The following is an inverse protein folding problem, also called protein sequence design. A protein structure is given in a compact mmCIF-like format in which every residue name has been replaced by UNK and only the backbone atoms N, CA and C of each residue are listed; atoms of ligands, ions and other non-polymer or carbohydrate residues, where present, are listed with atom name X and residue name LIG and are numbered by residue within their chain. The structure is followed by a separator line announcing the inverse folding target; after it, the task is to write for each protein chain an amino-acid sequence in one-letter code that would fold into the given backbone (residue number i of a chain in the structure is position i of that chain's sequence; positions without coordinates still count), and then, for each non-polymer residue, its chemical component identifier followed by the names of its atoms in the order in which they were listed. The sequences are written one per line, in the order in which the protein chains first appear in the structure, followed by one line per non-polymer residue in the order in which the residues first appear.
data_IF_325214795267
#
_entry.id   IF_325214795267
#
_cell.length_a   1.000
_cell.length_b   1.000
_cell.length_c   1.000
_cell.angle_alpha   90.00
_cell.angle_beta   90.00
_cell.angle_gamma   90.00
#
_symmetry.space_group_name_H-M   'P 1'
#
loop_
_entity.id
_entity.type
_entity.pdbx_description
1 polymer ?
#
# COMPACT_ATOMS: atom_id res chain seq x y z
N UNK A 1 21.75 -1.67 13.18
CA UNK A 1 21.18 -1.38 12.57
C UNK A 1 19.70 -1.20 12.81
N UNK A 2 19.09 -0.62 11.94
CA UNK A 2 17.54 -0.70 12.43
C UNK A 2 16.94 -1.97 11.44
N UNK A 3 16.55 -3.18 11.33
CA UNK A 3 16.16 -3.77 10.71
C UNK A 3 15.91 -3.73 9.00
N UNK A 4 15.99 -4.54 8.61
CA UNK A 4 15.21 -4.27 6.37
C UNK A 4 13.62 -3.95 7.29
N UNK A 5 13.10 -3.11 5.95
CA UNK A 5 11.95 -2.23 6.20
C UNK A 5 11.25 -3.29 5.76
N UNK A 6 10.13 -4.22 6.24
CA UNK A 6 9.04 -4.52 5.87
C UNK A 6 8.20 -3.75 4.57
N UNK A 7 8.09 -5.57 4.22
CA UNK A 7 7.24 -4.87 2.87
C UNK A 7 6.06 -3.81 3.05
N UNK A 8 6.05 -2.93 2.01
CA UNK A 8 4.59 -2.00 2.57
C UNK A 8 4.22 -1.68 0.80
N UNK A 9 3.02 -1.49 0.91
CA UNK A 9 2.79 -0.76 -0.15
C UNK A 9 1.57 0.66 0.12
N UNK A 10 1.38 1.93 0.19
CA UNK A 10 0.47 2.82 0.22
C UNK A 10 -0.08 3.13 -1.45
N UNK A 11 -0.81 3.47 -0.61
CA UNK A 11 -1.62 4.14 -2.27
C UNK A 11 -2.45 5.42 -1.39
N UNK A 12 -2.12 6.78 -1.81
CA UNK A 12 -1.81 8.39 -1.51
C UNK A 12 -2.57 8.76 -2.73
N UNK A 13 -3.10 10.13 -2.40
CA UNK A 13 -4.29 10.74 -3.10
C UNK A 13 -3.43 12.01 -3.31
N UNK A 14 -3.88 12.75 -4.42
CA UNK A 14 -3.49 14.07 -4.92
C UNK A 14 -2.90 15.33 -4.02
N UNK A 15 -3.45 15.38 -2.90
CA UNK A 15 -3.60 16.16 -1.44
C UNK A 15 -2.25 15.28 -0.47
N UNK A 16 -1.40 14.36 -1.31
CA UNK A 16 -0.23 13.65 -0.07
C UNK A 16 -1.25 13.19 1.02
N UNK A 17 -2.55 12.60 1.37
CA UNK A 17 -2.96 11.56 1.84
C UNK A 17 -3.04 9.80 1.89
N UNK A 18 -2.33 9.25 3.10
CA UNK A 18 -2.30 8.02 2.32
C UNK A 18 -4.29 7.45 2.29
N UNK A 19 -4.82 6.92 1.66
CA UNK A 19 -5.51 6.57 1.26
C UNK A 19 -5.99 5.14 1.83
N UNK A 20 -5.01 4.22 1.66
CA UNK A 20 -4.77 2.89 1.46
C UNK A 20 -3.31 1.99 2.03
N UNK A 21 -3.49 1.30 2.88
CA UNK A 21 -1.95 0.81 3.04
C UNK A 21 -2.35 -0.82 3.32
N UNK A 22 -1.14 -1.59 3.02
CA UNK A 22 -0.43 -2.54 3.43
C UNK A 22 0.76 -2.61 3.68
N UNK A 23 0.84 -3.94 5.10
CA UNK A 23 2.24 -3.71 5.71
C UNK A 23 2.59 -5.51 6.05
N UNK A 24 3.68 -5.79 5.73
CA UNK A 24 3.66 -6.95 6.31
C UNK A 24 4.84 -7.37 6.99
N UNK A 25 4.43 -8.59 7.86
CA UNK A 25 6.00 -8.95 8.58
C UNK A 25 6.78 -9.74 7.22
N UNK A 26 5.99 -10.99 6.95
CA UNK A 26 6.49 -11.90 6.03
C UNK A 26 7.06 -11.30 4.37
N UNK A 27 8.55 -11.11 4.13
CA UNK A 27 9.10 -10.42 3.07
C UNK A 27 8.61 -11.18 1.73
N UNK A 28 7.51 -12.26 1.59
CA UNK A 28 7.27 -12.70 0.15
C UNK A 28 5.63 -12.32 0.30
N UNK A 29 4.96 -11.94 1.05
CA UNK A 29 3.84 -11.15 0.90
C UNK A 29 3.77 -10.01 0.39
N UNK A 30 2.81 -9.61 -0.68
CA UNK A 30 2.68 -8.31 -1.31
C UNK A 30 1.22 -7.80 -2.01
N UNK A 31 0.77 -6.86 -1.96
CA UNK A 31 -0.22 -6.29 -2.78
C UNK A 31 -0.31 -7.14 -3.93
N UNK A 32 -1.75 -7.34 -4.13
CA UNK A 32 -1.92 -7.87 -5.44
C UNK A 32 -2.64 -6.41 -6.32
N UNK A 33 -2.29 -6.93 -7.55
CA UNK A 33 -2.58 -5.55 -8.72
C UNK A 33 -3.83 -5.09 -8.18
N UNK A 34 -5.01 -5.96 -8.07
CA UNK A 34 -6.55 -5.88 -7.91
C UNK A 34 -6.44 -5.07 -6.67
N UNK A 35 -5.69 -5.30 -5.88
CA UNK A 35 -5.97 -4.58 -3.98
C UNK A 35 -5.63 -3.02 -4.61
N UNK A 36 -4.51 -2.93 -5.12
CA UNK A 36 -4.23 -1.69 -5.65
C UNK A 36 -5.15 -1.02 -6.66
N UNK A 37 -5.41 -1.14 -7.60
CA UNK A 37 -6.57 -1.57 -8.41
C UNK A 37 -8.01 -0.74 -7.72
N UNK A 38 -8.04 -1.38 -6.87
CA UNK A 38 -9.95 -1.49 -5.77
C UNK A 38 -9.36 0.28 -4.65
N UNK A 39 -8.18 -0.10 -4.73
CA UNK A 39 -7.92 1.45 -3.66
C UNK A 39 -7.91 2.54 -4.53
N UNK A 40 -7.40 2.93 -5.61
CA UNK A 40 -7.24 4.06 -6.57
C UNK A 40 -8.61 4.18 -6.81
N UNK A 41 -9.78 3.16 -7.38
CA UNK A 41 -10.81 3.79 -7.22
C UNK A 41 -11.98 4.12 -6.72
N UNK A 42 -11.48 4.04 -5.22
CA UNK A 42 -12.01 4.36 -4.37
C UNK A 42 -11.50 5.80 -4.03
N UNK A 43 -10.16 6.73 -4.57
CA UNK A 43 -9.83 8.05 -4.89
C UNK A 43 -10.46 8.61 -5.38
N UNK A 44 -11.03 8.07 -6.46
CA UNK A 44 -11.39 8.99 -7.82
C UNK A 44 -12.91 9.08 -8.01
N UNK A 45 -13.77 8.16 -6.91
CA UNK A 45 -15.30 8.37 -6.23
C UNK A 45 -15.46 9.58 -5.70
#
# INVERSE_FOLDING_TARGET
GRGWPHPATYVIDKKGIVRWKLVQVDYKVRSTNEQILEALRRIDE
#
